data_IF_392774275216
#
_entry.id   IF_392774275216
#
_cell.length_a   1.000
_cell.length_b   1.000
_cell.length_c   1.000
_cell.angle_alpha   90.00
_cell.angle_beta   90.00
_cell.angle_gamma   90.00
#
_symmetry.space_group_name_H-M   'P 1'
#
loop_
_entity.id
_entity.type
_entity.pdbx_description
1 polymer ?
#
# COMPACT_ATOMS: atom_id res chain seq x y z
N UNK A 1 -25.58 -29.77 -41.28
CA UNK A 1 -25.69 -30.07 -39.82
C UNK A 1 -24.47 -28.65 -39.41
N UNK A 2 -24.78 -27.32 -39.09
CA UNK A 2 -23.49 -26.85 -39.09
C UNK A 2 -23.49 -26.64 -37.17
N UNK A 3 -22.28 -27.25 -37.00
CA UNK A 3 -21.97 -26.93 -35.61
C UNK A 3 -21.76 -25.63 -34.51
N UNK A 4 -22.59 -25.21 -33.90
CA UNK A 4 -22.64 -23.58 -33.51
C UNK A 4 -21.55 -24.09 -32.27
N UNK A 5 -20.12 -23.71 -32.70
CA UNK A 5 -19.02 -23.53 -31.68
C UNK A 5 -19.28 -21.80 -30.46
N UNK A 6 -20.39 -22.64 -29.86
CA UNK A 6 -19.85 -21.41 -29.05
C UNK A 6 -19.05 -21.23 -27.80
N UNK A 7 -18.30 -20.42 -28.54
CA UNK A 7 -16.97 -19.82 -27.79
C UNK A 7 -17.96 -18.93 -26.59
N UNK A 8 -17.32 -20.14 -25.27
CA UNK A 8 -17.42 -18.87 -24.04
C UNK A 8 -15.90 -18.44 -23.78
N UNK A 9 -16.45 -17.05 -23.93
CA UNK A 9 -15.51 -15.66 -23.31
C UNK A 9 -14.33 -16.53 -22.07
N UNK A 10 -13.29 -16.84 -22.12
CA UNK A 10 -12.98 -16.99 -21.02
C UNK A 10 -11.94 -16.19 -19.82
N UNK A 11 -13.18 -15.66 -19.31
CA UNK A 11 -12.95 -14.50 -18.16
C UNK A 11 -11.15 -14.66 -17.62
N UNK A 12 -10.20 -13.86 -17.71
CA UNK A 12 -8.98 -14.02 -17.28
C UNK A 12 -8.64 -13.28 -16.17
N UNK A 13 -9.10 -12.41 -16.01
CA UNK A 13 -9.31 -11.68 -14.60
C UNK A 13 -9.69 -12.46 -13.33
N UNK A 14 -8.16 -12.16 -12.59
CA UNK A 14 -8.89 -13.05 -11.02
C UNK A 14 -8.51 -11.99 -10.03
N UNK A 15 -9.23 -12.09 -9.03
CA UNK A 15 -9.05 -10.94 -7.81
C UNK A 15 -8.17 -11.76 -7.06
N UNK A 16 -7.29 -11.03 -6.41
CA UNK A 16 -6.43 -11.59 -5.61
C UNK A 16 -6.92 -12.90 -4.30
N UNK A 17 -5.88 -13.67 -3.92
CA UNK A 17 -6.67 -14.82 -3.47
C UNK A 17 -6.66 -14.51 -1.64
N UNK A 18 -7.58 -14.53 -1.03
CA UNK A 18 -8.11 -14.90 0.29
C UNK A 18 -7.19 -14.86 1.20
N UNK A 19 -6.58 -14.35 2.06
CA UNK A 19 -5.00 -14.66 2.99
C UNK A 19 -5.78 -13.40 4.49
N UNK A 20 -4.72 -13.99 5.25
CA UNK A 20 -4.49 -13.45 6.55
C UNK A 20 -3.07 -14.15 6.69
N UNK A 21 -2.18 -12.44 6.86
CA UNK A 21 -0.55 -12.73 7.42
C UNK A 21 -0.13 -11.86 8.23
N UNK A 22 0.38 -12.39 9.13
CA UNK A 22 1.02 -11.82 10.19
C UNK A 22 2.55 -11.91 10.42
N UNK A 23 3.56 -10.91 10.21
CA UNK A 23 5.20 -11.25 10.05
C UNK A 23 5.37 -10.08 10.94
N UNK A 24 7.03 -10.34 11.54
CA UNK A 24 7.37 -9.65 12.17
C UNK A 24 8.87 -9.22 11.57
N UNK A 25 9.09 -8.01 10.92
CA UNK A 25 10.16 -7.58 10.32
C UNK A 25 11.28 -6.90 10.97
N UNK A 26 12.68 -7.08 10.49
CA UNK A 26 13.85 -6.58 11.03
C UNK A 26 14.98 -6.41 9.81
N UNK A 27 15.02 -4.89 10.07
CA UNK A 27 15.79 -4.24 9.16
C UNK A 27 17.15 -3.63 10.09
N UNK A 28 18.30 -4.27 9.63
CA UNK A 28 19.51 -3.32 10.96
C UNK A 28 20.64 -3.31 9.63
N UNK A 29 20.75 -1.62 9.31
CA UNK A 29 21.86 -1.62 7.98
C UNK A 29 22.07 -0.01 7.80
N UNK A 30 23.41 0.53 7.70
CA UNK A 30 23.44 1.99 7.73
C UNK A 30 23.92 2.84 8.68
N UNK A 31 23.24 2.72 10.34
CA UNK A 31 23.27 2.75 11.35
C UNK A 31 21.33 3.24 11.59
N UNK A 32 20.52 2.14 10.68
CA UNK A 32 19.41 2.69 11.20
C UNK A 32 18.90 0.75 11.55
N UNK A 33 18.15 0.99 12.21
CA UNK A 33 17.48 -0.13 12.70
C UNK A 33 15.81 -0.28 12.65
N UNK A 34 14.94 -0.77 11.90
CA UNK A 34 13.78 -0.67 11.87
C UNK A 34 13.34 -2.09 12.14
N UNK A 35 11.92 -2.30 13.35
CA UNK A 35 11.26 -3.54 13.77
C UNK A 35 9.94 -3.12 13.80
N UNK A 36 9.46 -4.33 13.59
CA UNK A 36 7.82 -4.40 13.85
C UNK A 36 6.84 -5.52 13.38
N UNK A 37 5.68 -5.58 14.36
CA UNK A 37 4.63 -6.29 13.55
C UNK A 37 4.15 -6.02 11.71
N UNK A 38 3.57 -6.44 11.48
CA UNK A 38 2.60 -6.18 10.22
C UNK A 38 1.67 -7.51 10.27
N UNK A 39 0.39 -7.23 9.69
CA UNK A 39 -0.97 -7.84 9.85
C UNK A 39 -1.91 -7.67 8.74
N UNK A 40 -1.99 -8.95 7.79
CA UNK A 40 -2.85 -8.55 6.24
C UNK A 40 -3.78 -9.05 6.45
N UNK A 41 -5.02 -8.58 6.63
CA UNK A 41 -6.08 -9.41 5.88
C UNK A 41 -6.79 -9.08 4.53
N UNK A 42 -7.11 -10.53 3.97
CA UNK A 42 -7.90 -10.06 2.70
C UNK A 42 -8.69 -11.04 2.54
N UNK A 43 -9.72 -10.75 2.03
CA UNK A 43 -11.77 -11.31 1.88
C UNK A 43 -12.14 -10.97 0.61
N UNK A 44 -12.27 -12.42 0.02
CA UNK A 44 -13.33 -11.74 -1.07
C UNK A 44 -14.60 -12.44 -0.97
N UNK A 45 -15.71 -12.10 -1.85
CA UNK A 45 -17.19 -12.61 -1.99
C UNK A 45 -17.44 -13.76 -3.03
N UNK A 46 -15.89 -14.27 -3.48
CA UNK A 46 -15.78 -15.61 -4.45
C UNK A 46 -16.42 -15.28 -5.98
N UNK A 47 -16.93 -14.18 -5.99
CA UNK A 47 -17.52 -13.41 -7.25
C UNK A 47 -16.51 -11.93 -8.03
N UNK A 48 -16.85 -11.01 -7.28
CA UNK A 48 -16.48 -9.80 -8.24
C UNK A 48 -15.72 -9.11 -7.26
N UNK A 49 -15.50 -8.75 -5.78
CA UNK A 49 -15.18 -8.34 -4.88
C UNK A 49 -14.46 -8.28 -3.45
N UNK A 50 -13.21 -8.00 -3.32
CA UNK A 50 -12.06 -8.45 -2.80
C UNK A 50 -12.25 -6.90 -1.73
N UNK A 51 -12.04 -7.27 -0.24
CA UNK A 51 -11.46 -6.19 0.98
C UNK A 51 -10.39 -6.84 1.21
N UNK A 52 -9.47 -5.74 1.56
CA UNK A 52 -8.36 -6.16 2.35
C UNK A 52 -8.04 -4.83 3.35
N UNK A 53 -7.40 -5.20 4.41
CA UNK A 53 -7.11 -4.43 5.39
C UNK A 53 -6.00 -4.44 5.81
N UNK A 54 -4.60 -3.82 6.43
CA UNK A 54 -3.17 -3.84 6.43
C UNK A 54 -3.07 -2.80 7.61
N UNK A 55 -2.41 -3.52 8.72
CA UNK A 55 -2.10 -2.38 9.71
C UNK A 55 -0.19 -2.54 9.73
N UNK A 56 0.89 -2.00 9.87
CA UNK A 56 1.68 -1.77 9.60
C UNK A 56 2.33 -1.18 10.80
N UNK A 57 3.40 -1.53 11.98
CA UNK A 57 4.03 -0.89 12.83
C UNK A 57 5.25 -1.06 13.22
N UNK A 58 6.07 0.43 13.19
CA UNK A 58 7.74 0.22 12.76
C UNK A 58 8.23 0.80 14.61
N UNK A 59 8.78 0.50 14.57
CA UNK A 59 10.00 1.03 15.65
C UNK A 59 11.31 1.27 14.92
N UNK A 60 11.70 2.75 14.70
CA UNK A 60 12.53 3.07 13.70
C UNK A 60 13.47 3.66 14.54
N UNK A 61 15.28 3.54 14.79
CA UNK A 61 15.93 4.19 15.52
C UNK A 61 17.28 4.23 15.00
N UNK A 62 17.75 5.23 14.87
CA UNK A 62 18.72 6.07 13.77
C UNK A 62 20.05 6.14 14.54
N UNK A 63 21.12 6.05 14.83
CA UNK A 63 22.63 6.39 15.24
C UNK A 63 23.55 6.38 14.31
N UNK A 64 23.89 7.48 13.67
CA UNK A 64 25.18 7.51 12.55
C UNK A 64 26.36 7.82 14.20
N UNK A 65 27.37 7.06 13.55
CA UNK A 65 28.24 7.28 14.16
C UNK A 65 28.82 8.19 14.72
N UNK A 66 28.53 9.71 13.90
CA UNK A 66 28.80 10.77 14.84
C UNK A 66 27.79 11.12 15.29
N UNK A 67 26.07 10.85 15.74
CA UNK A 67 25.64 10.49 16.61
C UNK A 67 25.79 9.96 17.72
N UNK A 68 26.32 8.99 17.92
CA UNK A 68 26.70 7.98 19.18
C UNK A 68 27.78 8.78 19.83
N UNK A 69 28.52 9.33 19.17
CA UNK A 69 29.55 10.09 20.02
C UNK A 69 29.09 11.64 20.37
N UNK A 70 28.72 11.93 19.71
CA UNK A 70 27.88 13.70 20.19
C UNK A 70 26.80 14.06 20.50
N UNK A 71 25.71 13.09 20.34
CA UNK A 71 24.19 13.36 20.91
C UNK A 71 23.31 12.01 21.36
N UNK A 72 22.13 12.30 21.47
CA UNK A 72 21.11 10.96 21.53
C UNK A 72 20.94 10.43 20.92
N UNK A 73 20.60 9.05 20.72
CA UNK A 73 20.18 8.08 19.37
C UNK A 73 18.48 8.40 18.97
N UNK A 74 18.21 8.45 17.88
CA UNK A 74 16.86 9.03 17.53
C UNK A 74 16.32 7.88 17.51
N UNK A 75 14.61 7.68 17.89
CA UNK A 75 13.96 6.85 18.06
C UNK A 75 12.87 7.10 17.27
N UNK A 76 11.71 6.63 16.65
CA UNK A 76 10.20 7.28 16.02
C UNK A 76 9.63 5.96 16.16
N UNK A 77 8.58 6.15 16.38
CA UNK A 77 7.18 5.22 15.96
C UNK A 77 6.46 5.39 14.95
N UNK A 78 6.12 4.99 13.86
CA UNK A 78 5.58 4.61 12.86
C UNK A 78 4.47 4.36 12.82
N UNK A 79 3.14 4.23 13.13
CA UNK A 79 1.87 3.22 12.95
C UNK A 79 1.47 3.35 11.68
N UNK A 80 0.85 2.52 10.77
CA UNK A 80 0.40 2.79 9.34
C UNK A 80 -1.12 1.95 9.24
N UNK A 81 -1.99 2.36 8.88
CA UNK A 81 -2.97 1.45 8.54
C UNK A 81 -3.42 1.74 6.98
N UNK A 82 -4.12 0.75 6.34
CA UNK A 82 -4.54 0.32 4.80
C UNK A 82 -5.93 -0.13 4.60
N UNK A 83 -6.58 -0.08 3.37
CA UNK A 83 -7.73 -0.43 3.54
C UNK A 83 -7.96 -0.61 1.86
N UNK A 84 -8.11 -1.60 1.21
CA UNK A 84 -8.79 -1.34 -0.69
C UNK A 84 -9.79 -2.26 -0.29
N UNK A 85 -10.62 -1.89 -1.71
CA UNK A 85 -11.33 -2.45 -2.36
C UNK A 85 -11.30 -2.71 -3.68
N UNK A 86 -11.28 -3.93 -4.34
CA UNK A 86 -11.07 -4.80 -5.62
C UNK A 86 -11.95 -5.05 -6.15
N UNK A 87 -13.23 -4.31 -7.35
CA UNK A 87 -13.82 -4.88 -8.36
C UNK A 87 -13.64 -5.53 -9.52
N UNK A 88 -13.86 -6.98 -9.64
CA UNK A 88 -13.94 -7.62 -11.05
C UNK A 88 -14.96 -7.62 -11.82
N UNK A 89 -14.46 -6.91 -12.78
CA UNK A 89 -15.60 -7.18 -14.42
C UNK A 89 -14.76 -7.53 -15.36
N UNK A 90 -15.06 -8.84 -15.87
CA UNK A 90 -14.29 -9.63 -16.93
C UNK A 90 -13.19 -9.45 -16.91
N UNK A 91 -12.19 -9.03 -17.36
CA UNK A 91 -10.95 -9.15 -17.29
C UNK A 91 -10.04 -7.53 -16.66
N UNK A 92 -11.23 -6.93 -16.04
CA UNK A 92 -10.63 -5.49 -15.73
C UNK A 92 -10.78 -5.43 -14.29
N UNK A 93 -9.63 -5.54 -13.33
CA UNK A 93 -9.57 -5.02 -11.65
C UNK A 93 -9.95 -3.50 -11.67
N UNK A 94 -10.70 -3.17 -11.16
CA UNK A 94 -10.92 -1.83 -10.40
C UNK A 94 -10.55 -2.40 -8.66
N UNK A 95 -9.51 -0.99 -8.53
CA UNK A 95 -8.90 -0.81 -7.05
C UNK A 95 -9.47 0.65 -6.45
N UNK A 96 -9.63 0.74 -5.08
CA UNK A 96 -9.93 1.64 -4.44
C UNK A 96 -9.30 1.71 -2.96
N UNK A 97 -8.29 2.23 -2.65
CA UNK A 97 -7.68 2.01 -1.30
C UNK A 97 -7.34 3.83 -0.66
N UNK A 98 -7.18 3.33 0.31
CA UNK A 98 -7.02 4.74 1.33
C UNK A 98 -5.72 3.88 2.30
N UNK A 99 -4.54 5.04 2.65
CA UNK A 99 -3.59 4.68 3.28
C UNK A 99 -3.35 5.86 4.10
N UNK A 100 -3.51 5.61 5.99
CA UNK A 100 -2.74 6.34 6.98
C UNK A 100 -1.34 5.96 7.72
N UNK A 101 -0.82 7.21 7.46
CA UNK A 101 0.09 6.84 8.70
C UNK A 101 0.88 7.89 9.41
N UNK A 102 1.21 7.68 10.78
CA UNK A 102 1.21 8.46 11.76
C UNK A 102 2.45 7.97 12.36
N UNK A 103 3.01 9.12 12.93
CA UNK A 103 4.42 9.44 13.22
C UNK A 103 4.19 10.92 14.14
N UNK A 104 5.74 10.95 15.42
CA UNK A 104 5.24 11.97 16.03
C UNK A 104 5.64 13.34 15.89
N UNK A 105 5.77 13.59 14.25
CA UNK A 105 6.41 14.77 13.95
C UNK A 105 5.94 14.85 12.24
N UNK A 106 5.01 13.79 11.78
CA UNK A 106 4.54 13.49 10.57
C UNK A 106 3.06 12.88 10.56
N UNK A 107 2.28 13.19 9.43
CA UNK A 107 1.00 11.91 9.64
C UNK A 107 0.57 12.52 8.18
N UNK A 108 0.07 11.36 7.20
CA UNK A 108 -0.03 11.31 6.38
C UNK A 108 -1.44 10.49 5.36
N UNK A 109 -1.92 10.95 4.92
CA UNK A 109 -3.53 10.57 4.31
C UNK A 109 -3.22 10.18 3.13
N UNK A 110 -3.47 9.04 2.07
CA UNK A 110 -3.56 9.38 0.66
C UNK A 110 -4.02 8.11 0.21
N UNK A 111 -4.45 8.41 -0.84
CA UNK A 111 -5.96 8.06 -1.61
C UNK A 111 -5.32 7.28 -2.79
N UNK A 112 -5.89 5.83 -3.40
CA UNK A 112 -5.30 5.51 -4.38
C UNK A 112 -6.55 5.17 -5.22
N UNK A 113 -6.54 5.40 -6.69
CA UNK A 113 -7.21 4.50 -7.63
C UNK A 113 -6.24 3.34 -8.79
N UNK A 114 -6.81 2.38 -9.12
CA UNK A 114 -5.85 1.86 -10.13
C UNK A 114 -6.95 1.24 -10.96
N UNK A 115 -6.64 0.64 -12.14
CA UNK A 115 -7.30 0.34 -13.12
C UNK A 115 -6.20 -0.91 -13.78
N UNK A 116 -6.51 -2.01 -13.91
CA UNK A 116 -5.65 -3.10 -14.25
C UNK A 116 -6.25 -3.95 -15.27
N UNK A 117 -6.25 -3.98 -16.55
CA UNK A 117 -6.65 -4.72 -18.00
C UNK A 117 -6.27 -5.55 -18.22
N UNK A 118 -6.56 -6.96 -18.18
CA UNK A 118 -5.97 -8.19 -18.74
C UNK A 118 -5.89 -8.39 -20.01
N UNK A 119 -5.40 -8.82 -21.25
CA UNK A 119 -5.78 -9.25 -22.65
C UNK A 119 -4.42 -9.52 -22.71
N UNK A 120 -5.48 -10.50 -24.31
CA UNK A 120 -4.68 -11.32 -25.29
C UNK A 120 -4.35 -12.75 -24.39
N UNK A 121 -5.79 -12.82 -23.78
CA UNK A 121 -5.55 -14.52 -23.24
C UNK A 121 -4.41 -14.84 -21.58
N UNK A 122 -4.77 -13.66 -21.15
CA UNK A 122 -3.53 -13.13 -19.93
C UNK A 122 -2.19 -12.83 -20.26
N UNK A 123 -2.03 -13.02 -21.68
CA UNK A 123 -0.28 -12.46 -21.55
C UNK A 123 0.22 -11.31 -21.42
N UNK A 124 -0.45 -10.36 -21.41
CA UNK A 124 -0.81 -8.74 -21.10
C UNK A 124 -1.91 -8.29 -19.80
N UNK A 125 -1.06 -7.56 -19.14
CA UNK A 125 -1.82 -7.25 -18.11
C UNK A 125 -1.29 -5.53 -18.38
N UNK A 126 -1.85 -4.65 -18.43
CA UNK A 126 -1.96 -3.38 -18.17
C UNK A 126 -2.83 -2.34 -17.25
N UNK A 127 -1.60 -1.72 -16.48
CA UNK A 127 -1.95 -1.04 -15.01
C UNK A 127 -1.86 0.32 -15.09
N UNK A 128 -3.22 0.85 -14.84
CA UNK A 128 -2.77 2.41 -14.99
C UNK A 128 -3.32 2.79 -13.34
N UNK A 129 -2.36 3.72 -12.42
CA UNK A 129 -2.60 4.25 -11.20
C UNK A 129 -2.55 5.37 -11.00
N UNK A 130 -3.61 5.99 -9.96
CA UNK A 130 -3.46 7.82 -9.99
C UNK A 130 -3.33 7.34 -8.44
N UNK A 131 -2.21 8.16 -7.15
CA UNK A 131 -2.40 8.28 -6.03
C UNK A 131 -2.60 9.59 -5.75
N UNK A 132 -3.17 10.33 -4.60
CA UNK A 132 -3.06 11.70 -3.98
C UNK A 132 -3.27 11.66 -2.79
N UNK A 133 -1.40 11.84 -2.28
CA UNK A 133 -1.32 11.97 -0.29
C UNK A 133 -1.14 13.75 -0.06
N UNK A 134 -1.72 13.03 1.41
CA UNK A 134 -2.09 14.86 2.16
C UNK A 134 -1.11 15.00 3.50
N UNK A 135 0.06 15.57 3.26
CA UNK A 135 0.74 15.35 4.44
C UNK A 135 0.55 16.28 5.53
N UNK A 136 0.94 16.17 6.66
CA UNK A 136 0.80 17.43 7.79
C UNK A 136 2.30 17.15 8.56
N UNK A 137 2.90 18.35 8.39
CA UNK A 137 4.19 18.05 9.17
C UNK A 137 4.45 18.41 10.90
N UNK A 138 5.31 18.26 10.88
CA UNK A 138 5.05 18.92 12.52
C UNK A 138 6.30 19.28 13.48
N UNK A 139 6.93 20.27 13.77
CA UNK A 139 7.96 20.14 15.11
C UNK A 139 7.72 19.71 16.36
N UNK A 140 8.07 18.69 16.84
CA UNK A 140 8.11 18.42 18.78
C UNK A 140 8.81 19.44 19.17
N UNK A 141 9.59 20.27 19.04
CA UNK A 141 9.68 21.27 19.51
C UNK A 141 9.54 22.62 19.18
N UNK A 142 8.52 22.66 18.66
CA UNK A 142 7.85 24.12 18.14
C UNK A 142 6.43 23.79 17.84
N UNK A 143 5.37 23.96 19.28
CA UNK A 143 3.92 23.20 19.15
C UNK A 143 3.76 24.24 18.32
N UNK A 144 3.65 25.53 17.03
CA UNK A 144 2.84 26.63 16.54
C UNK A 144 3.45 25.82 14.65
N UNK A 145 4.51 25.32 14.76
CA UNK A 145 4.92 24.49 13.29
C UNK A 145 4.21 23.73 12.99
N UNK A 146 3.27 24.19 11.82
CA UNK A 146 2.95 23.30 10.84
C UNK A 146 2.46 23.79 9.64
N UNK A 147 3.08 22.46 8.41
CA UNK A 147 3.41 22.50 7.75
C UNK A 147 2.88 21.15 6.44
N UNK A 148 2.21 21.62 5.56
CA UNK A 148 1.63 20.76 4.68
C UNK A 148 2.17 20.61 3.43
N UNK A 149 2.07 18.99 2.93
CA UNK A 149 2.38 19.16 1.56
C UNK A 149 1.19 18.09 0.75
N UNK A 150 1.18 18.46 -0.43
CA UNK A 150 0.21 17.27 -1.49
C UNK A 150 1.50 17.18 -2.38
N UNK A 151 1.07 15.49 -2.82
CA UNK A 151 1.62 14.88 -3.63
C UNK A 151 0.51 14.09 -4.85
N UNK A 152 1.03 13.94 -5.36
CA UNK A 152 0.80 12.93 -6.69
C UNK A 152 1.33 12.05 -7.21
N UNK A 153 1.30 10.81 -7.67
CA UNK A 153 1.72 9.99 -8.40
C UNK A 153 0.90 9.17 -9.59
N UNK A 154 1.40 9.51 -10.72
CA UNK A 154 0.87 8.30 -11.62
C UNK A 154 1.63 7.17 -12.02
N UNK A 155 1.17 5.69 -12.41
CA UNK A 155 1.25 4.80 -12.44
C UNK A 155 1.32 4.02 -13.21
N UNK A 156 1.79 3.65 -14.33
CA UNK A 156 1.87 2.77 -15.53
C UNK A 156 2.41 1.63 -15.57
N UNK A 157 1.64 0.36 -15.40
CA UNK A 157 3.01 -0.94 -15.55
C UNK A 157 2.35 -1.72 -17.06
N UNK A 158 3.36 -2.65 -17.79
CA UNK A 158 2.35 -3.47 -19.05
C UNK A 158 3.11 -4.91 -18.08
#
# INVERSE_FOLDING_TARGET
MALAISANPAWCGVLPEDRADALYHSYDGGGVEVTGPSILVRKGDAKNFSLSANYYADSISSASIDVVTQGSSYSEQRDQWSGSIDYLHADTIMSVGYTNSDESDYQADTYNVSLSQTMFGALTTVTLGYSRGFDDIFDNTQSDFKETADHQNYHISI
#
